data_IF_725678606413
#
_entry.id   IF_725678606413
#
_cell.length_a   1.000
_cell.length_b   1.000
_cell.length_c   1.000
_cell.angle_alpha   90.00
_cell.angle_beta   90.00
_cell.angle_gamma   90.00
#
_symmetry.space_group_name_H-M   'P 1'
#
loop_
_entity.id
_entity.type
_entity.pdbx_description
1 polymer ?
#
# COMPACT_ATOMS: atom_id res chain seq x y z
N UNK A 1 -39.91 10.22 -58.80
CA UNK A 1 -39.03 11.83 -58.27
C UNK A 1 -39.67 11.99 -56.56
N UNK A 2 -40.63 12.58 -56.50
CA UNK A 2 -41.50 12.81 -55.53
C UNK A 2 -41.56 11.27 -53.97
N UNK A 3 -41.55 9.82 -54.53
CA UNK A 3 -41.39 9.20 -53.51
C UNK A 3 -40.15 9.57 -52.78
N UNK A 4 -38.65 9.87 -53.35
CA UNK A 4 -37.41 9.42 -53.19
C UNK A 4 -37.17 10.45 -52.10
N UNK A 5 -37.84 11.52 -52.33
CA UNK A 5 -37.89 12.21 -52.01
C UNK A 5 -38.30 12.55 -50.04
N UNK A 6 -39.40 11.60 -50.36
CA UNK A 6 -40.47 11.69 -49.06
C UNK A 6 -39.41 10.57 -48.27
N UNK A 7 -38.82 9.28 -48.50
CA UNK A 7 -38.03 8.74 -48.12
C UNK A 7 -36.75 9.55 -47.17
N UNK A 8 -36.19 9.88 -48.28
CA UNK A 8 -35.07 10.45 -47.68
C UNK A 8 -35.51 11.64 -46.82
N UNK A 9 -36.57 12.08 -46.69
CA UNK A 9 -36.67 13.12 -45.73
C UNK A 9 -37.27 12.64 -44.13
N UNK A 10 -37.41 10.98 -44.41
CA UNK A 10 -38.32 10.01 -43.20
C UNK A 10 -37.03 10.01 -42.52
N UNK A 11 -35.68 8.90 -43.44
CA UNK A 11 -34.99 8.56 -43.07
C UNK A 11 -33.52 10.03 -42.28
N UNK A 12 -33.64 11.13 -42.47
CA UNK A 12 -33.03 12.15 -42.18
C UNK A 12 -33.93 12.22 -40.65
N UNK A 13 -35.15 12.54 -40.66
CA UNK A 13 -35.94 13.00 -39.57
C UNK A 13 -36.04 11.43 -38.11
N UNK A 14 -35.76 10.26 -38.65
CA UNK A 14 -34.98 9.27 -38.09
C UNK A 14 -33.55 9.47 -37.39
N UNK A 15 -32.75 9.75 -38.38
CA UNK A 15 -31.32 10.03 -37.65
C UNK A 15 -31.24 11.47 -37.12
N UNK A 16 -31.99 12.14 -37.53
CA UNK A 16 -32.03 13.59 -36.38
C UNK A 16 -32.57 13.23 -34.75
N UNK A 17 -33.60 12.10 -34.79
CA UNK A 17 -34.24 11.87 -33.49
C UNK A 17 -33.25 11.18 -32.82
N UNK A 18 -32.20 9.96 -33.20
CA UNK A 18 -31.67 9.31 -33.08
C UNK A 18 -30.04 10.32 -32.21
N UNK A 19 -29.66 11.28 -33.00
CA UNK A 19 -29.10 12.02 -32.46
C UNK A 19 -29.52 13.10 -31.03
N UNK A 20 -30.57 13.86 -31.56
CA UNK A 20 -31.52 13.97 -30.26
C UNK A 20 -31.09 13.29 -28.92
N UNK A 21 -31.65 11.93 -29.14
CA UNK A 21 -31.65 10.95 -28.14
C UNK A 21 -30.57 10.75 -27.36
N UNK A 22 -29.31 10.69 -28.15
CA UNK A 22 -27.83 10.57 -27.72
C UNK A 22 -27.64 11.71 -26.66
N UNK A 23 -28.06 13.07 -27.17
CA UNK A 23 -27.37 14.11 -26.88
C UNK A 23 -28.33 14.41 -25.86
N UNK A 24 -29.47 14.01 -25.27
CA UNK A 24 -30.51 14.02 -23.94
C UNK A 24 -29.88 13.13 -23.17
N UNK A 25 -29.47 11.85 -23.51
CA UNK A 25 -28.51 11.08 -22.73
C UNK A 25 -27.27 11.63 -22.02
N UNK A 26 -26.45 12.20 -23.09
CA UNK A 26 -25.04 12.51 -23.17
C UNK A 26 -25.49 13.99 -21.63
N UNK A 27 -26.46 14.59 -21.75
CA UNK A 27 -26.80 15.82 -21.42
C UNK A 27 -27.00 15.09 -19.49
N UNK A 28 -28.00 14.44 -19.48
CA UNK A 28 -28.33 13.52 -18.01
C UNK A 28 -27.02 12.57 -17.69
N UNK A 29 -26.25 12.30 -18.23
CA UNK A 29 -25.21 12.18 -17.58
C UNK A 29 -24.07 12.59 -17.39
N UNK A 30 -24.00 13.89 -17.83
CA UNK A 30 -22.86 14.62 -17.41
C UNK A 30 -23.82 16.12 -16.59
N UNK A 31 -25.21 15.88 -16.19
CA UNK A 31 -25.47 16.76 -15.42
C UNK A 31 -25.92 16.08 -14.21
N UNK A 32 -26.84 15.44 -14.20
CA UNK A 32 -27.64 14.94 -13.37
C UNK A 32 -27.19 13.37 -12.46
N UNK A 33 -26.04 13.00 -13.40
CA UNK A 33 -25.51 12.05 -13.18
C UNK A 33 -23.92 12.23 -12.31
N UNK A 34 -23.36 13.35 -12.78
CA UNK A 34 -22.22 14.19 -12.57
C UNK A 34 -21.60 13.35 -10.98
N UNK A 35 -21.92 14.08 -9.95
CA UNK A 35 -21.64 13.69 -8.93
C UNK A 35 -21.55 12.34 -8.47
N UNK A 36 -22.33 11.40 -8.89
CA UNK A 36 -22.50 9.86 -8.69
C UNK A 36 -21.23 9.24 -9.56
N UNK A 37 -20.70 9.67 -10.48
CA UNK A 37 -19.92 9.20 -11.07
C UNK A 37 -18.40 10.06 -10.88
N UNK A 38 -18.57 11.11 -10.49
CA UNK A 38 -17.17 11.86 -9.70
C UNK A 38 -17.08 11.15 -8.30
N UNK A 39 -18.23 11.22 -7.27
CA UNK A 39 -17.70 10.65 -6.01
C UNK A 39 -17.38 8.51 -6.22
N UNK A 40 -17.89 8.01 -7.38
CA UNK A 40 -17.41 6.93 -7.53
C UNK A 40 -16.14 6.82 -8.15
N UNK A 41 -15.50 7.16 -9.11
CA UNK A 41 -13.79 7.52 -9.41
C UNK A 41 -13.35 8.41 -8.37
N UNK A 42 -13.71 9.31 -7.70
CA UNK A 42 -12.94 9.49 -6.35
C UNK A 42 -12.59 8.81 -5.31
N UNK A 43 -13.83 7.77 -4.88
CA UNK A 43 -13.85 6.35 -3.72
C UNK A 43 -13.03 5.30 -4.73
N UNK A 44 -12.69 5.20 -5.74
CA UNK A 44 -12.14 4.12 -6.55
C UNK A 44 -10.72 4.11 -6.91
N UNK A 45 -10.21 5.70 -7.28
CA UNK A 45 -8.95 6.26 -7.61
C UNK A 45 -8.02 6.76 -6.42
N UNK A 46 -8.83 7.51 -5.18
CA UNK A 46 -7.99 7.59 -4.38
C UNK A 46 -7.80 6.59 -3.10
N UNK A 47 -6.67 6.39 -3.01
CA UNK A 47 -6.67 5.39 -1.90
C UNK A 47 -5.03 5.89 -1.21
N UNK A 48 -5.51 6.21 0.03
CA UNK A 48 -4.76 6.89 1.13
C UNK A 48 -3.48 5.80 1.30
N UNK A 49 -2.49 6.14 1.10
CA UNK A 49 -1.52 5.06 2.20
C UNK A 49 -1.04 5.61 2.86
N UNK A 50 -0.96 5.21 4.36
CA UNK A 50 -0.94 5.33 5.24
C UNK A 50 0.50 5.56 5.86
N UNK A 51 1.44 6.60 5.94
CA UNK A 51 2.78 6.62 6.46
C UNK A 51 2.67 6.60 7.92
N UNK A 52 3.67 5.74 8.14
CA UNK A 52 3.75 5.39 9.89
C UNK A 52 4.30 6.86 10.93
N UNK A 53 3.48 7.11 11.79
CA UNK A 53 4.48 8.09 12.47
C UNK A 53 5.32 6.56 13.78
N UNK A 54 6.20 7.35 13.64
CA UNK A 54 7.92 6.69 14.70
C UNK A 54 7.08 6.87 16.27
N UNK A 55 6.96 6.10 16.65
CA UNK A 55 7.17 6.21 18.53
C UNK A 55 8.03 6.61 19.09
N UNK A 56 7.69 7.56 19.90
CA UNK A 56 8.48 8.64 20.83
C UNK A 56 9.38 7.52 21.80
N UNK A 57 10.69 7.81 21.93
CA UNK A 57 11.87 6.76 22.26
C UNK A 57 11.72 6.99 23.97
N UNK A 58 11.59 6.40 24.50
CA UNK A 58 11.56 6.20 26.20
C UNK A 58 13.61 6.11 26.68
N UNK A 59 13.84 6.56 27.23
CA UNK A 59 15.06 7.00 27.75
C UNK A 59 15.38 6.84 29.50
N UNK A 60 16.14 6.05 29.62
CA UNK A 60 16.90 6.40 31.15
C UNK A 60 17.18 7.67 31.52
N UNK A 61 17.81 8.06 32.60
CA UNK A 61 18.09 9.10 33.74
C UNK A 61 19.24 9.92 33.04
N UNK A 62 20.25 8.89 32.15
CA UNK A 62 21.29 9.16 31.58
C UNK A 62 21.37 9.43 30.03
N UNK A 63 20.24 9.47 29.09
CA UNK A 63 19.48 9.57 28.11
C UNK A 63 19.69 8.14 27.10
N UNK A 64 20.07 6.89 28.15
CA UNK A 64 20.48 6.09 27.25
C UNK A 64 19.07 5.13 27.09
N UNK A 65 18.95 4.87 25.21
CA UNK A 65 17.29 4.36 25.11
C UNK A 65 16.99 2.91 25.43
N UNK A 66 15.61 2.97 26.34
CA UNK A 66 15.21 1.59 26.99
C UNK A 66 14.17 1.18 25.91
N UNK A 67 13.52 1.95 25.44
CA UNK A 67 12.79 1.64 24.30
C UNK A 67 12.72 2.64 23.32
N UNK A 68 12.69 1.89 21.50
CA UNK A 68 12.87 3.15 20.77
C UNK A 68 12.58 2.25 19.26
N UNK A 69 11.47 2.77 18.55
CA UNK A 69 11.49 3.02 17.45
C UNK A 69 12.11 2.42 16.30
N UNK A 70 11.93 1.99 15.07
CA UNK A 70 13.16 2.37 14.03
C UNK A 70 12.39 1.38 12.79
N UNK A 71 12.64 2.55 11.34
CA UNK A 71 11.62 1.85 10.32
C UNK A 71 12.38 0.73 9.71
N UNK A 72 11.24 -0.10 9.52
CA UNK A 72 11.36 -1.57 9.05
C UNK A 72 10.04 -1.64 7.53
N UNK A 73 10.62 -3.00 6.60
CA UNK A 73 10.01 -3.13 6.08
C UNK A 73 8.92 -4.07 5.84
N UNK A 74 7.64 -3.68 5.35
CA UNK A 74 6.83 -5.08 4.82
C UNK A 74 6.82 -5.28 3.34
N UNK A 75 7.04 -6.87 3.30
CA UNK A 75 7.13 -7.32 1.52
C UNK A 75 6.38 -8.21 0.92
N UNK A 76 5.39 -7.57 0.09
CA UNK A 76 4.52 -7.77 -0.55
C UNK A 76 4.62 -8.37 -1.65
N UNK A 77 4.29 -9.57 -2.60
CA UNK A 77 3.89 -9.95 -3.88
C UNK A 77 2.56 -9.60 -4.40
N UNK A 78 2.43 -9.07 -5.42
CA UNK A 78 1.38 -8.72 -6.60
C UNK A 78 1.04 -10.57 -7.38
N UNK A 79 0.88 -11.13 -7.12
CA UNK A 79 0.13 -12.49 -8.08
C UNK A 79 -0.59 -12.23 -9.03
N UNK A 80 -1.63 -11.15 -9.11
CA UNK A 80 -2.29 -10.67 -10.50
C UNK A 80 -1.49 -9.99 -11.49
N UNK A 81 -0.15 -9.00 -11.40
CA UNK A 81 0.76 -8.66 -12.12
C UNK A 81 1.72 -9.55 -12.43
N UNK A 82 2.11 -10.73 -11.47
CA UNK A 82 2.82 -11.64 -11.86
C UNK A 82 2.56 -12.26 -12.76
N UNK A 83 1.01 -12.41 -12.91
CA UNK A 83 0.16 -13.39 -14.13
C UNK A 83 0.13 -12.43 -15.07
N UNK A 84 -0.18 -11.30 -15.25
CA UNK A 84 -0.40 -10.19 -16.27
C UNK A 84 0.75 -10.37 -17.28
N UNK A 85 -0.09 -10.83 -18.67
CA UNK A 85 0.46 -10.71 -19.57
C UNK A 85 1.08 -11.78 -20.08
N UNK A 86 0.77 -13.25 -18.97
CA UNK A 86 0.64 -14.18 -19.88
C UNK A 86 0.09 -15.35 -19.81
N UNK A 87 -1.25 -15.00 -20.43
CA UNK A 87 -2.37 -15.83 -19.96
C UNK A 87 -2.46 -16.87 -20.57
N UNK A 88 -1.72 -16.42 -21.79
CA UNK A 88 -1.34 -17.89 -23.02
C UNK A 88 -0.19 -18.70 -23.21
N UNK A 89 0.91 -18.35 -22.00
CA UNK A 89 1.92 -18.68 -21.80
C UNK A 89 2.53 -19.20 -20.50
N UNK A 90 1.59 -20.21 -20.39
CA UNK A 90 1.46 -21.04 -18.43
C UNK A 90 3.29 -21.63 -18.31
N UNK A 91 4.41 -21.67 -18.98
CA UNK A 91 5.49 -22.26 -18.44
C UNK A 91 5.96 -20.80 -18.37
N UNK A 92 6.27 -20.00 -19.47
CA UNK A 92 6.72 -18.95 -18.97
C UNK A 92 6.61 -18.22 -17.61
N UNK A 93 5.12 -18.47 -17.26
CA UNK A 93 4.68 -17.69 -15.74
C UNK A 93 5.21 -18.55 -15.15
N UNK A 94 5.32 -20.01 -15.14
CA UNK A 94 5.48 -20.72 -14.24
C UNK A 94 7.11 -20.55 -14.07
N UNK A 95 8.17 -20.52 -14.76
CA UNK A 95 9.51 -20.00 -14.22
C UNK A 95 9.46 -18.62 -13.87
N UNK A 96 8.58 -17.64 -14.20
CA UNK A 96 9.09 -16.16 -13.65
C UNK A 96 8.29 -16.43 -12.16
N UNK A 97 7.23 -17.29 -11.63
CA UNK A 97 7.09 -17.26 -10.41
C UNK A 97 7.94 -18.09 -9.51
N UNK A 98 8.62 -19.29 -10.02
CA UNK A 98 9.86 -19.80 -9.33
C UNK A 98 10.94 -19.10 -9.43
N UNK A 99 11.55 -18.25 -10.31
CA UNK A 99 12.38 -17.15 -10.21
C UNK A 99 12.01 -16.04 -9.43
N UNK A 100 10.82 -15.52 -8.81
CA UNK A 100 10.29 -14.42 -7.93
C UNK A 100 10.49 -15.51 -6.78
N UNK A 101 9.95 -16.46 -6.95
CA UNK A 101 9.94 -17.43 -5.03
C UNK A 101 11.18 -17.41 -4.94
N UNK A 102 12.19 -18.13 -5.78
CA UNK A 102 13.47 -18.46 -5.13
C UNK A 102 14.43 -17.52 -4.53
N UNK A 103 14.25 -16.17 -5.46
CA UNK A 103 14.65 -15.04 -5.48
C UNK A 103 14.36 -14.64 -3.91
N UNK A 104 12.97 -14.51 -3.31
CA UNK A 104 12.58 -13.98 -1.96
C UNK A 104 13.00 -14.50 -1.28
N UNK A 105 12.84 -16.03 -1.25
CA UNK A 105 13.06 -16.87 -0.61
C UNK A 105 14.34 -16.91 0.24
N UNK A 106 15.57 -16.71 -0.76
CA UNK A 106 16.84 -16.84 -0.47
C UNK A 106 17.25 -15.23 0.05
N UNK A 107 16.64 -14.20 -0.31
CA UNK A 107 16.66 -12.69 0.38
C UNK A 107 15.92 -12.84 1.70
N UNK A 108 14.73 -13.21 2.06
CA UNK A 108 14.58 -13.09 3.24
C UNK A 108 14.54 -14.19 4.47
N UNK A 109 15.54 -15.17 3.93
CA UNK A 109 15.36 -16.90 4.76
C UNK A 109 14.04 -17.66 5.24
N UNK A 110 13.39 -17.18 3.91
CA UNK A 110 11.66 -17.85 4.11
C UNK A 110 11.72 -19.31 3.51
N UNK A 111 10.35 -19.94 3.31
CA UNK A 111 9.82 -20.73 2.59
C UNK A 111 10.05 -20.66 1.42
N UNK A 112 10.69 -21.65 0.36
CA UNK A 112 10.06 -21.38 -0.85
C UNK A 112 8.85 -21.85 -1.59
N UNK A 113 8.19 -23.13 -0.85
CA UNK A 113 6.93 -23.63 -1.12
C UNK A 113 5.49 -22.70 -0.71
N UNK A 114 5.90 -21.68 0.45
CA UNK A 114 4.76 -20.88 1.07
C UNK A 114 4.75 -19.83 -0.03
N UNK A 115 6.16 -18.99 -0.56
CA UNK A 115 5.76 -18.25 -1.19
C UNK A 115 5.49 -18.50 -2.70
N UNK A 116 6.14 -19.64 -3.23
CA UNK A 116 5.42 -20.14 -4.32
C UNK A 116 3.97 -20.36 -4.59
N UNK A 117 3.45 -21.22 -3.54
CA UNK A 117 1.84 -20.85 -3.01
C UNK A 117 1.13 -19.64 -3.34
N UNK A 118 2.17 -18.46 -2.53
CA UNK A 118 1.19 -17.00 -2.68
C UNK A 118 1.37 -16.51 -3.66
N UNK A 119 2.50 -16.85 -4.87
CA UNK A 119 2.01 -16.47 -6.30
C UNK A 119 0.99 -17.12 -7.15
N UNK A 120 0.97 -18.05 -6.67
CA UNK A 120 -0.35 -18.67 -7.55
C UNK A 120 -1.93 -18.01 -7.12
N UNK A 121 -1.98 -17.76 -6.25
CA UNK A 121 -3.25 -16.46 -5.94
C UNK A 121 -3.70 -15.82 -7.15
N UNK A 122 -3.68 -16.06 -8.50
CA UNK A 122 -3.57 -14.36 -9.68
C UNK A 122 -4.98 -13.92 -9.67
N UNK A 123 -5.82 -13.79 -8.12
CA UNK A 123 -6.87 -13.19 -8.02
C UNK A 123 -6.69 -12.16 -6.89
N UNK A 124 -5.42 -12.03 -6.12
CA UNK A 124 -4.67 -11.38 -5.24
C UNK A 124 -4.02 -10.21 -5.85
N UNK A 125 -4.14 -8.60 -5.53
CA UNK A 125 -2.81 -7.77 -5.54
C UNK A 125 -2.35 -7.52 -4.44
N UNK A 126 -2.64 -8.21 -3.33
CA UNK A 126 -1.07 -8.54 -2.20
C UNK A 126 -1.03 -9.35 -1.30
N UNK A 127 -0.29 -10.27 -1.57
CA UNK A 127 0.18 -11.56 -0.38
C UNK A 127 1.41 -10.92 -0.12
N UNK A 128 1.23 -10.65 1.71
CA UNK A 128 2.82 -10.39 2.28
C UNK A 128 3.44 -11.65 2.34
N UNK A 129 4.74 -11.61 1.89
CA UNK A 129 5.45 -12.36 2.28
C UNK A 129 6.79 -12.39 3.43
N UNK A 130 7.23 -11.00 3.57
CA UNK A 130 8.31 -10.90 4.76
C UNK A 130 7.39 -9.34 5.54
N UNK A 131 7.59 -9.91 6.69
CA UNK A 131 7.22 -8.96 7.62
C UNK A 131 8.03 -8.15 8.53
N UNK A 132 8.21 -6.87 8.61
CA UNK A 132 9.21 -5.94 9.15
C UNK A 132 10.54 -6.69 9.23
N UNK A 133 10.60 -6.38 7.75
CA UNK A 133 12.34 -6.84 7.59
C UNK A 133 13.13 -5.37 7.69
N UNK A 134 14.37 -5.96 8.38
CA UNK A 134 15.25 -5.02 8.53
C UNK A 134 15.89 -4.22 7.42
N UNK A 135 16.08 -2.85 7.42
CA UNK A 135 16.66 -2.23 6.19
C UNK A 135 17.70 -3.04 5.31
N UNK A 136 18.84 -3.76 5.55
CA UNK A 136 19.71 -4.67 4.57
C UNK A 136 18.66 -5.30 4.18
N UNK A 137 18.25 -6.20 4.57
CA UNK A 137 17.33 -7.30 3.98
C UNK A 137 16.31 -6.25 2.87
N UNK A 138 15.77 -5.09 3.12
CA UNK A 138 15.30 -4.59 2.25
C UNK A 138 15.29 -3.71 0.91
N UNK A 139 17.29 -3.46 1.10
CA UNK A 139 17.85 -2.78 0.33
C UNK A 139 18.12 -4.16 -0.54
N UNK A 140 18.58 -5.24 -0.65
CA UNK A 140 18.80 -6.57 -1.08
C UNK A 140 17.92 -6.53 -1.85
N UNK A 141 16.41 -6.57 -1.38
CA UNK A 141 14.87 -6.97 -1.99
C UNK A 141 14.36 -5.57 -3.22
N UNK A 142 15.44 -4.21 -2.70
CA UNK A 142 15.37 -3.76 -3.73
C UNK A 142 16.17 -3.25 -5.38
N UNK A 143 17.09 -4.28 -4.84
CA UNK A 143 18.38 -4.68 -5.69
C UNK A 143 18.03 -6.09 -6.54
N UNK A 144 17.21 -7.13 -6.06
CA UNK A 144 16.09 -7.92 -6.75
C UNK A 144 15.43 -7.72 -7.80
N UNK A 145 14.32 -6.80 -7.23
CA UNK A 145 13.47 -5.81 -8.09
C UNK A 145 14.08 -4.74 -8.64
N UNK A 146 15.04 -4.03 -9.18
CA UNK A 146 15.31 -3.34 -9.79
C UNK A 146 16.14 -4.38 -10.88
N UNK A 147 17.07 -5.36 -10.47
CA UNK A 147 17.70 -6.32 -11.45
C UNK A 147 16.82 -6.74 -12.23
N UNK A 148 15.65 -7.32 -12.05
CA UNK A 148 14.96 -8.08 -12.41
C UNK A 148 13.38 -7.37 -13.29
N UNK A 149 13.42 -5.96 -13.00
CA UNK A 149 12.20 -5.11 -13.20
C UNK A 149 11.12 -5.42 -12.59
N UNK A 150 10.77 -6.08 -11.55
CA UNK A 150 9.91 -6.64 -10.78
C UNK A 150 8.99 -5.27 -10.11
N UNK A 151 8.77 -4.29 -10.66
CA UNK A 151 8.34 -3.05 -9.61
C UNK A 151 7.03 -3.07 -9.48
N UNK A 152 6.05 -3.94 -10.40
CA UNK A 152 4.38 -4.09 -10.25
C UNK A 152 4.33 -5.29 -9.43
N UNK A 153 5.57 -6.41 -9.45
CA UNK A 153 5.01 -7.39 -8.79
C UNK A 153 5.52 -7.43 -7.45
N UNK A 154 6.44 -7.00 -6.79
CA UNK A 154 6.92 -7.21 -5.36
C UNK A 154 6.75 -5.79 -5.01
N UNK A 155 6.43 -5.36 -3.99
CA UNK A 155 6.24 -4.10 -3.43
C UNK A 155 6.42 -3.84 -2.23
N UNK A 156 7.61 -2.97 -1.46
CA UNK A 156 7.95 -2.49 -0.63
C UNK A 156 6.89 -1.45 0.56
N UNK A 157 6.26 -1.74 1.68
CA UNK A 157 5.63 -0.67 2.69
C UNK A 157 6.40 -0.47 3.49
N UNK A 158 6.75 1.13 4.08
CA UNK A 158 7.62 1.09 5.45
C UNK A 158 6.80 0.73 6.19
N UNK A 159 7.07 0.12 7.62
CA UNK A 159 5.99 0.09 8.67
C UNK A 159 7.42 0.59 9.96
N UNK A 160 6.70 -0.09 10.68
CA UNK A 160 7.40 0.66 12.35
C UNK A 160 8.18 -0.70 13.10
N UNK A 161 9.01 -0.53 13.95
CA UNK A 161 9.43 -1.86 14.92
C UNK A 161 9.53 -0.93 15.71
N UNK A 162 9.27 -1.59 17.14
CA UNK A 162 9.23 -1.27 18.69
C UNK A 162 10.41 -2.43 19.24
N UNK A 163 11.62 -1.63 19.22
CA UNK A 163 12.37 -2.52 20.13
C UNK A 163 13.19 -2.16 21.14
N UNK A 164 13.33 -3.20 22.05
CA UNK A 164 13.85 -3.03 23.54
C UNK A 164 14.90 -3.61 23.72
N UNK A 165 16.30 -2.93 23.54
CA UNK A 165 17.47 -2.96 23.74
C UNK A 165 18.26 -3.96 24.28
N UNK A 166 18.12 -3.38 25.66
CA UNK A 166 18.05 -3.76 27.19
C UNK A 166 17.16 -5.21 27.52
N UNK A 167 16.31 -5.87 26.66
CA UNK A 167 15.33 -7.16 26.92
C UNK A 167 14.44 -6.66 27.99
N UNK A 168 15.10 -7.79 28.67
CA UNK A 168 14.30 -7.56 30.46
C UNK A 168 14.69 -6.72 31.23
N UNK A 169 15.33 -5.98 30.89
CA UNK A 169 15.79 -4.72 32.01
C UNK A 169 14.21 -4.20 31.97
N UNK A 170 14.32 -3.52 33.51
CA UNK A 170 12.86 -2.86 33.90
C UNK A 170 11.48 -2.89 32.47
N UNK A 171 11.66 -4.31 32.51
CA UNK A 171 10.48 -4.83 31.32
C UNK A 171 9.20 -4.83 32.12
N UNK A 172 8.82 -4.83 33.08
CA UNK A 172 7.66 -4.90 34.63
C UNK A 172 7.39 -3.44 34.26
N UNK A 173 8.26 -2.54 34.18
CA UNK A 173 8.13 -0.76 34.40
C UNK A 173 8.14 -0.01 32.74
N UNK A 174 8.72 -0.53 31.96
CA UNK A 174 8.71 -0.27 30.59
C UNK A 174 7.23 -0.27 30.09
N UNK A 175 7.14 -2.01 29.95
CA UNK A 175 6.08 -2.32 29.34
C UNK A 175 6.15 -3.26 28.21
N UNK A 176 5.39 -3.02 27.16
CA UNK A 176 5.30 -3.78 25.69
C UNK A 176 4.19 -3.12 24.64
N UNK A 177 4.48 -2.99 23.99
CA UNK A 177 3.39 -2.61 22.34
C UNK A 177 3.18 -3.68 21.96
N UNK A 178 1.81 -3.40 21.29
CA UNK A 178 0.98 -4.30 20.43
C UNK A 178 1.74 -4.46 18.61
N UNK A 179 1.45 -5.04 17.88
CA UNK A 179 2.12 -5.30 16.96
C UNK A 179 1.89 -3.86 16.04
N UNK A 180 0.47 -3.33 16.39
CA UNK A 180 0.11 -2.23 15.77
C UNK A 180 1.04 -1.01 16.78
N UNK A 181 1.49 -1.02 17.23
CA UNK A 181 2.63 -0.10 17.95
C UNK A 181 1.60 0.74 19.33
N UNK A 182 0.62 -0.20 19.47
CA UNK A 182 -0.54 0.15 20.82
C UNK A 182 -0.06 -0.37 22.27
N UNK A 183 0.76 0.84 23.09
CA UNK A 183 1.03 0.29 24.38
C UNK A 183 -0.16 -0.26 25.14
N UNK A 184 0.35 -1.63 25.92
CA UNK A 184 -0.46 -2.66 26.17
C UNK A 184 -0.10 -2.61 27.29
N UNK A 185 0.80 -2.72 28.20
CA UNK A 185 1.84 -2.55 29.89
C UNK A 185 2.39 -1.40 29.97
N UNK A 186 2.61 -1.11 31.25
CA UNK A 186 3.55 -0.63 32.04
C UNK A 186 3.57 1.67 31.23
N UNK A 187 5.07 1.68 31.27
CA UNK A 187 4.76 2.98 30.55
C UNK A 187 4.54 3.62 29.07
N UNK A 188 4.44 2.82 28.65
CA UNK A 188 4.46 1.76 27.07
C UNK A 188 2.43 2.45 26.73
N UNK A 189 1.92 1.88 27.94
CA UNK A 189 0.26 2.32 28.03
C UNK A 189 0.08 2.98 28.91
N UNK A 190 0.70 3.86 29.42
CA UNK A 190 0.10 4.54 30.76
C UNK A 190 0.18 5.90 29.63
N UNK A 191 1.49 6.32 28.96
CA UNK A 191 2.07 7.42 28.35
C UNK A 191 1.69 7.27 26.93
N UNK A 192 0.74 6.21 26.45
CA UNK A 192 0.75 5.99 24.93
C UNK A 192 -0.04 7.31 24.22
N UNK A 193 -0.41 8.31 24.91
CA UNK A 193 -1.33 9.28 23.93
C UNK A 193 0.06 9.79 23.71
N UNK A 194 1.08 10.25 24.42
CA UNK A 194 2.47 10.96 24.42
C UNK A 194 3.05 10.35 23.49
N UNK A 195 3.39 8.88 23.45
CA UNK A 195 4.26 8.20 22.50
C UNK A 195 4.23 7.99 21.33
N UNK A 196 2.41 7.95 20.77
CA UNK A 196 1.99 7.32 19.74
C UNK A 196 2.60 8.38 18.43
N UNK A 197 2.38 9.31 18.52
CA UNK A 197 2.76 10.58 17.40
C UNK A 197 1.03 10.24 16.72
N UNK A 198 1.18 11.04 15.38
CA UNK A 198 -0.21 10.64 14.47
C UNK A 198 0.26 10.39 12.88
N UNK A 199 -0.39 9.38 12.64
CA UNK A 199 0.14 9.21 11.14
C UNK A 199 0.30 9.86 10.26
N UNK A 200 0.59 9.82 9.22
CA UNK A 200 0.27 10.29 7.87
C UNK A 200 -0.08 10.00 6.92
N UNK A 201 -0.85 10.25 6.07
CA UNK A 201 -1.08 10.10 4.60
C UNK A 201 -0.62 10.29 3.18
N UNK A 202 -0.68 9.41 2.16
CA UNK A 202 -0.29 10.36 1.04
C UNK A 202 -1.96 9.62 -0.01
N UNK A 203 -2.41 10.95 -0.42
CA UNK A 203 -3.25 10.59 -1.27
C UNK A 203 -2.86 10.77 -2.68
N UNK A 204 -2.58 9.49 -3.27
CA UNK A 204 -2.56 9.79 -5.03
C UNK A 204 -3.43 9.26 -5.73
N UNK A 205 -3.93 10.14 -6.88
CA UNK A 205 -4.65 9.01 -8.13
C UNK A 205 -3.55 8.30 -8.87
N UNK A 206 -4.62 6.75 -8.58
CA UNK A 206 -3.85 6.17 -9.21
C UNK A 206 -5.32 5.25 -10.29
N UNK A 207 -4.76 5.57 -11.33
CA UNK A 207 -5.57 4.75 -12.88
C UNK A 207 -6.13 3.12 -12.38
N UNK A 208 -6.96 2.90 -12.99
CA UNK A 208 -7.69 1.40 -12.71
C UNK A 208 -6.51 -0.04 -12.83
N UNK A 209 -5.62 0.26 -13.19
CA UNK A 209 -4.43 -0.89 -12.66
C UNK A 209 -3.74 -0.63 -11.82
N UNK A 210 -4.18 0.02 -10.68
CA UNK A 210 -3.28 1.04 -9.26
C UNK A 210 -1.68 1.57 -9.81
N UNK A 211 -1.60 1.99 -10.83
CA UNK A 211 -0.43 2.55 -10.89
C UNK A 211 -0.64 3.70 -11.10
N UNK A 212 0.36 4.83 -10.35
CA UNK A 212 0.30 6.32 -10.35
C UNK A 212 0.28 6.55 -11.85
N UNK A 213 -0.33 7.89 -11.59
CA UNK A 213 -0.78 8.56 -12.87
C UNK A 213 0.11 9.45 -13.37
N UNK A 214 0.79 9.88 -14.54
CA UNK A 214 2.17 10.63 -14.65
C UNK A 214 2.47 12.54 -14.49
N UNK A 215 0.74 12.68 -14.01
CA UNK A 215 0.50 14.13 -13.65
C UNK A 215 -0.51 14.12 -12.68
N UNK A 216 -0.75 13.40 -11.56
CA UNK A 216 -1.76 13.11 -10.72
C UNK A 216 -1.24 14.25 -9.53
N UNK A 217 -2.29 14.69 -8.93
CA UNK A 217 -2.10 15.71 -7.92
C UNK A 217 -2.03 14.84 -6.62
N UNK A 218 -0.79 14.38 -6.26
CA UNK A 218 -0.16 13.94 -5.18
C UNK A 218 -0.51 14.92 -3.97
N UNK A 219 -1.22 14.63 -2.42
CA UNK A 219 -1.62 15.38 -1.34
C UNK A 219 -0.44 14.05 -0.47
N UNK A 220 0.57 14.88 0.43
CA UNK A 220 1.04 14.07 0.94
C UNK A 220 0.98 15.01 2.23
N UNK A 221 0.58 14.26 3.36
CA UNK A 221 0.66 14.72 5.17
C UNK A 221 1.25 13.85 5.50
N UNK A 222 2.48 14.61 6.18
CA UNK A 222 3.28 13.60 6.73
C UNK A 222 3.25 13.75 7.89
N UNK A 223 3.69 12.44 9.22
CA UNK A 223 3.23 11.80 9.98
C UNK A 223 4.12 13.20 11.14
N UNK A 224 3.24 13.21 12.20
CA UNK A 224 4.20 13.21 13.44
C UNK A 224 4.44 12.74 14.42
N UNK A 225 6.00 12.30 14.87
CA UNK A 225 6.42 11.44 15.07
C UNK A 225 6.00 12.00 16.60
N UNK A 226 6.15 10.33 17.76
CA UNK A 226 5.63 10.77 19.08
C UNK A 226 6.85 11.23 19.82
N UNK A 227 6.07 11.77 20.72
CA UNK A 227 7.19 12.83 22.09
C UNK A 227 7.76 11.48 22.64
N UNK A 228 9.63 11.73 22.77
CA UNK A 228 10.31 11.29 23.73
C UNK A 228 9.91 11.01 25.31
N UNK A 229 9.66 10.31 25.97
CA UNK A 229 10.02 10.67 27.66
C UNK A 229 11.32 9.99 28.13
N UNK A 230 11.68 10.56 29.39
CA UNK A 230 12.70 10.34 30.25
C UNK A 230 12.11 9.83 31.38
N UNK A 231 12.91 8.67 31.77
CA UNK A 231 12.94 8.20 33.31
C UNK A 231 13.63 8.74 34.19
N UNK A 232 13.46 8.78 35.23
CA UNK A 232 14.29 8.51 36.67
C UNK A 232 14.94 7.62 37.21
N UNK A 233 14.55 6.64 36.47
CA UNK A 233 15.76 5.41 36.34
C UNK A 233 17.17 5.44 36.07
N UNK A 234 18.11 4.55 36.27
CA UNK A 234 19.21 4.27 35.76
C UNK A 234 18.98 3.19 35.19
N UNK A 235 19.74 2.67 34.04
CA UNK A 235 20.03 1.12 33.51
C UNK A 235 20.85 0.76 34.37
N UNK A 236 22.36 1.16 35.00
CA UNK A 236 23.46 0.95 35.76
C UNK A 236 22.84 0.55 37.07
#
# INVERSE_FOLDING_TARGET
VKMKNRLHKKVSAVAVLLVLVIVANLFRISIFQYGFYDDYANSHQLRPETIKAQRGTIYDRNMEGLAQSATVWDISISPKDIASGYQEKPEELAAKREKIAKGLAEILDGDYEDILKRTEKTSSQYELVGKKVEKETADAVRSFIKENKYTNEINLTENVKRYYPNNELASSVIGFTGSDLQGLYGIESKYDSVLKGTDGYVVALKNALSENMPQSYEQRYDPVDGNSLRLTIDEN
#
